data_IF_798161874625
#
_entry.id   IF_798161874625
#
_cell.length_a   1.000
_cell.length_b   1.000
_cell.length_c   1.000
_cell.angle_alpha   90.00
_cell.angle_beta   90.00
_cell.angle_gamma   90.00
#
_symmetry.space_group_name_H-M   'P 1'
#
loop_
_entity.id
_entity.type
_entity.pdbx_description
1 polymer ?
#
# COMPACT_ATOMS: atom_id res chain seq x y z
N UNK A 1 3.34 -8.97 -5.77
CA UNK A 1 4.08 -7.66 -6.68
C UNK A 1 3.88 -7.61 -7.94
N UNK A 2 3.82 -6.22 -8.14
CA UNK A 2 2.98 -5.60 -9.09
C UNK A 2 3.83 -6.46 -10.55
N UNK A 3 4.92 -6.25 -10.61
CA UNK A 3 5.78 -6.83 -11.91
C UNK A 3 5.18 -8.35 -11.81
N UNK A 4 4.66 -9.14 -11.01
CA UNK A 4 4.38 -10.84 -11.14
C UNK A 4 2.61 -10.66 -11.96
N UNK A 5 1.90 -9.28 -11.34
CA UNK A 5 0.14 -9.45 -11.92
C UNK A 5 1.02 -8.50 -13.23
N UNK A 6 1.66 -7.69 -13.55
CA UNK A 6 2.06 -7.86 -14.66
C UNK A 6 2.37 -8.96 -16.05
N UNK A 7 3.45 -9.30 -15.60
CA UNK A 7 3.15 -10.83 -16.39
C UNK A 7 2.26 -11.75 -16.47
N UNK A 8 1.33 -11.87 -15.51
CA UNK A 8 0.39 -12.98 -15.68
C UNK A 8 -0.78 -12.35 -16.27
N UNK A 9 -0.42 -10.92 -16.58
CA UNK A 9 -2.03 -10.20 -17.04
C UNK A 9 -1.35 -10.15 -18.57
N UNK A 10 -0.17 -10.03 -19.15
CA UNK A 10 0.33 -9.70 -20.09
C UNK A 10 0.22 -11.40 -20.66
N UNK A 11 0.48 -12.60 -20.47
CA UNK A 11 0.11 -14.02 -20.31
C UNK A 11 -1.40 -14.27 -20.74
N UNK A 12 -2.53 -13.73 -20.15
CA UNK A 12 -3.73 -13.69 -19.79
C UNK A 12 -4.22 -12.83 -21.38
N UNK A 13 -4.01 -11.00 -21.77
CA UNK A 13 -4.37 -10.87 -22.72
C UNK A 13 -3.76 -11.28 -23.75
N UNK A 14 -2.49 -11.97 -24.27
CA UNK A 14 -1.75 -12.55 -25.14
C UNK A 14 -2.70 -13.93 -25.55
N UNK A 15 -3.25 -14.82 -24.39
CA UNK A 15 -3.80 -16.18 -24.31
C UNK A 15 -5.02 -15.92 -25.05
N UNK A 16 -6.02 -14.79 -24.83
CA UNK A 16 -7.16 -14.35 -25.20
C UNK A 16 -7.36 -13.58 -26.43
N UNK A 17 -6.22 -13.30 -27.05
CA UNK A 17 -5.40 -12.50 -28.74
C UNK A 17 -6.39 -11.33 -28.35
N UNK A 18 -6.13 -10.61 -27.36
CA UNK A 18 -6.62 -9.22 -27.16
C UNK A 18 -5.53 -8.17 -27.72
N UNK A 19 -4.28 -8.32 -26.74
CA UNK A 19 -2.67 -7.69 -26.76
C UNK A 19 -1.63 -9.00 -26.94
N UNK A 20 -0.69 -8.91 -27.67
CA UNK A 20 0.17 -9.58 -27.42
C UNK A 20 1.74 -9.22 -27.06
N UNK A 21 1.98 -7.68 -26.67
CA UNK A 21 2.64 -6.85 -26.51
C UNK A 21 2.55 -5.86 -24.96
N UNK A 22 1.31 -6.40 -24.08
CA UNK A 22 1.21 -5.53 -23.27
C UNK A 22 1.98 -4.64 -22.51
N UNK A 23 3.07 -5.63 -22.14
CA UNK A 23 4.39 -4.82 -21.55
C UNK A 23 5.14 -3.81 -21.88
N UNK A 24 5.09 -3.43 -22.97
CA UNK A 24 5.42 -2.64 -23.76
C UNK A 24 4.67 -1.04 -24.02
N UNK A 25 3.53 -1.84 -23.75
CA UNK A 25 2.55 0.15 -23.65
C UNK A 25 2.86 0.83 -22.48
N UNK A 26 2.65 2.10 -22.56
CA UNK A 26 2.97 2.68 -21.84
C UNK A 26 1.69 3.08 -20.73
N UNK A 27 1.90 3.67 -19.74
CA UNK A 27 1.08 3.63 -18.53
C UNK A 27 -0.61 3.98 -19.15
N UNK A 28 -1.04 5.34 -19.53
CA UNK A 28 -1.97 5.61 -20.11
C UNK A 28 -2.79 4.24 -21.13
N UNK A 29 -1.85 3.75 -21.88
CA UNK A 29 -2.47 2.60 -23.09
C UNK A 29 -2.47 1.40 -22.11
N UNK A 30 -2.08 0.90 -21.00
CA UNK A 30 -2.23 0.02 -20.08
C UNK A 30 -3.62 0.32 -19.37
N UNK A 31 -3.94 1.43 -18.58
CA UNK A 31 -4.71 1.71 -18.38
C UNK A 31 -6.52 1.52 -18.96
N UNK A 32 -6.37 2.56 -20.47
CA UNK A 32 -7.42 1.86 -20.91
C UNK A 32 -7.90 1.17 -21.22
N UNK A 33 -6.51 -0.06 -21.41
CA UNK A 33 -7.04 -1.68 -21.83
C UNK A 33 -7.32 -2.15 -20.50
N UNK A 34 -7.02 -1.95 -19.60
CA UNK A 34 -7.72 -3.02 -18.62
C UNK A 34 -8.95 -2.23 -17.95
N UNK A 35 -9.31 -0.89 -17.89
CA UNK A 35 -10.43 -0.51 -17.69
C UNK A 35 -11.62 -0.98 -18.79
N UNK A 36 -11.30 -1.32 -20.19
CA UNK A 36 -12.15 -1.52 -20.79
C UNK A 36 -12.11 -3.17 -20.71
N UNK A 37 -11.06 -4.19 -20.47
CA UNK A 37 -11.98 -5.37 -19.96
C UNK A 37 -12.62 -5.25 -18.94
N UNK A 38 -11.99 -4.33 -17.89
CA UNK A 38 -12.69 -4.93 -16.63
C UNK A 38 -14.26 -4.28 -16.62
N UNK A 39 -15.03 -3.55 -17.44
CA UNK A 39 -15.95 -2.41 -17.98
C UNK A 39 -16.87 -3.42 -18.83
N UNK A 40 -16.11 -3.63 -19.77
CA UNK A 40 -16.92 -4.23 -21.11
C UNK A 40 -16.67 -5.25 -21.55
N UNK A 41 -15.82 -6.03 -20.94
CA UNK A 41 -16.11 -7.83 -21.33
C UNK A 41 -16.03 -8.59 -20.06
N UNK A 42 -17.03 -8.82 -20.07
CA UNK A 42 -17.51 -9.98 -18.95
C UNK A 42 -16.49 -11.13 -19.03
N UNK A 43 -16.17 -11.86 -20.02
CA UNK A 43 -15.14 -12.97 -20.21
C UNK A 43 -14.14 -13.36 -19.33
N UNK A 44 -13.57 -14.40 -18.80
CA UNK A 44 -12.72 -15.15 -18.03
C UNK A 44 -12.01 -15.26 -18.93
N UNK A 45 -11.03 -14.44 -18.80
CA UNK A 45 -9.49 -14.66 -19.57
C UNK A 45 -8.51 -16.37 -19.70
N UNK A 46 -8.76 -16.57 -18.51
CA UNK A 46 -8.40 -17.87 -18.24
C UNK A 46 -8.78 -19.04 -18.67
N UNK A 47 -9.93 -18.68 -19.36
CA UNK A 47 -10.74 -20.02 -19.78
C UNK A 47 -10.31 -20.41 -21.31
N UNK A 48 -9.52 -20.03 -21.78
CA UNK A 48 -9.02 -20.56 -22.96
C UNK A 48 -8.11 -21.59 -22.98
N UNK A 49 -7.95 -21.96 -23.64
CA UNK A 49 -7.13 -23.90 -24.12
C UNK A 49 -5.90 -23.77 -24.11
N UNK A 50 -5.52 -22.39 -24.54
CA UNK A 50 -3.90 -21.77 -23.73
C UNK A 50 -3.22 -22.69 -22.97
N UNK A 51 -2.36 -23.40 -22.63
CA UNK A 51 -1.62 -23.99 -21.89
C UNK A 51 -0.74 -23.14 -20.91
N UNK A 52 -1.17 -22.57 -19.62
CA UNK A 52 -0.87 -21.77 -18.58
C UNK A 52 0.48 -21.54 -18.30
N UNK A 53 1.38 -20.31 -18.01
CA UNK A 53 2.43 -20.63 -17.07
C UNK A 53 2.72 -21.27 -15.83
N UNK A 54 3.24 -21.42 -15.25
CA UNK A 54 3.33 -22.19 -13.76
C UNK A 54 3.15 -20.98 -12.91
N UNK A 55 3.72 -19.85 -13.23
CA UNK A 55 3.45 -18.46 -12.44
C UNK A 55 1.79 -17.97 -12.66
N UNK A 56 1.52 -17.90 -13.69
CA UNK A 56 0.27 -17.66 -14.17
C UNK A 56 -1.25 -18.63 -12.93
N UNK A 57 -0.46 -20.06 -13.06
CA UNK A 57 -1.71 -21.15 -12.29
C UNK A 57 -1.50 -21.03 -10.99
N UNK A 58 -0.14 -20.67 -10.36
CA UNK A 58 0.01 -20.47 -8.81
C UNK A 58 -0.63 -19.12 -8.48
N UNK A 59 -0.65 -18.14 -9.01
CA UNK A 59 -1.14 -16.49 -8.99
C UNK A 59 -2.85 -17.03 -8.67
N UNK A 60 -3.16 -17.54 -9.56
CA UNK A 60 -4.72 -17.71 -9.78
C UNK A 60 -4.86 -18.27 -8.62
N UNK A 61 -4.06 -19.39 -8.32
CA UNK A 61 -4.53 -20.61 -7.29
C UNK A 61 -4.80 -19.51 -6.13
N UNK A 62 -4.09 -18.81 -5.77
CA UNK A 62 -4.10 -17.79 -4.34
C UNK A 62 -5.16 -17.26 -4.68
N UNK A 63 -5.87 -17.02 -5.49
CA UNK A 63 -7.45 -15.91 -5.64
C UNK A 63 -8.17 -17.13 -5.39
N UNK A 64 -8.40 -18.24 -6.44
CA UNK A 64 -9.09 -19.05 -6.27
C UNK A 64 -9.39 -20.00 -4.76
N UNK A 65 -8.27 -19.75 -3.96
CA UNK A 65 -8.41 -20.40 -2.78
C UNK A 65 -9.28 -19.25 -1.54
N UNK A 66 -9.07 -18.03 -2.02
CA UNK A 66 -9.62 -16.91 -1.46
C UNK A 66 -11.10 -16.80 -1.75
N UNK A 67 -11.63 -17.01 -2.90
CA UNK A 67 -13.25 -17.00 -3.24
C UNK A 67 -13.53 -18.21 -2.73
N UNK A 68 -12.87 -19.40 -3.13
CA UNK A 68 -13.65 -20.50 -2.14
C UNK A 68 -13.37 -20.32 -0.44
N UNK A 69 -12.42 -19.44 0.22
CA UNK A 69 -12.76 -19.40 1.41
C UNK A 69 -14.03 -18.35 2.00
N UNK A 70 -14.28 -17.44 1.24
CA UNK A 70 -15.10 -16.30 1.07
C UNK A 70 -16.40 -17.10 0.91
N UNK A 71 -17.30 -17.67 -0.36
CA UNK A 71 -18.02 -18.73 -0.04
C UNK A 71 -18.39 -19.67 0.82
N UNK A 72 -17.16 -20.48 1.43
CA UNK A 72 -17.73 -20.58 2.43
C UNK A 72 -18.20 -20.13 4.25
N UNK A 73 -17.29 -18.97 3.98
CA UNK A 73 -17.21 -17.94 5.67
C UNK A 73 -17.52 -17.15 5.53
N UNK A 74 -18.20 -16.38 4.46
CA UNK A 74 -18.68 -15.00 4.20
C UNK A 74 -17.37 -13.63 3.63
N UNK A 75 -17.96 -12.67 3.32
CA UNK A 75 -16.93 -11.97 2.70
C UNK A 75 -16.03 -11.23 4.10
N UNK A 76 -16.36 -11.57 4.92
CA UNK A 76 -15.12 -10.51 5.73
C UNK A 76 -14.18 -11.32 5.97
N UNK A 77 -14.22 -12.58 5.87
CA UNK A 77 -12.67 -13.68 6.47
C UNK A 77 -11.46 -13.69 5.74
N UNK A 78 -11.58 -12.50 4.25
CA UNK A 78 -10.77 -12.05 3.64
C UNK A 78 -11.09 -10.60 2.83
N UNK A 79 -10.64 -9.47 3.62
CA UNK A 79 -11.08 -7.90 3.40
C UNK A 79 -10.43 -7.63 2.20
N UNK A 80 -9.04 -8.14 2.25
CA UNK A 80 -8.43 -7.03 1.21
C UNK A 80 -6.86 -7.90 0.70
N UNK A 81 -6.91 -7.70 -0.44
CA UNK A 81 -5.40 -7.90 -0.86
C UNK A 81 -4.30 -6.71 -1.33
N UNK A 82 -3.04 -6.86 -1.03
CA UNK A 82 -2.00 -6.16 -0.98
C UNK A 82 -1.19 -6.25 -1.79
N UNK A 83 -0.85 -5.19 -2.77
CA UNK A 83 -0.06 -5.36 -4.04
C UNK A 83 0.95 -3.87 -3.35
N UNK A 84 2.26 -5.07 -3.55
CA UNK A 84 3.52 -4.58 -3.22
C UNK A 84 4.75 -3.92 -4.50
N UNK A 85 4.95 -2.36 -4.13
CA UNK A 85 5.36 -2.01 -5.44
C UNK A 85 4.25 -1.47 -6.29
N UNK A 86 3.29 -0.64 -5.61
CA UNK A 86 2.35 -0.03 -6.60
C UNK A 86 2.76 1.28 -6.77
N UNK A 87 3.71 1.04 -7.80
CA UNK A 87 3.88 2.89 -8.74
C UNK A 87 2.61 3.56 -9.52
N UNK A 88 1.88 2.71 -10.12
CA UNK A 88 1.37 3.00 -10.40
C UNK A 88 -0.18 2.76 -10.74
N UNK A 89 -0.99 3.05 -11.47
CA UNK A 89 -2.62 2.87 -11.30
C UNK A 89 -2.94 1.58 -12.41
N UNK A 90 -2.23 1.37 -13.49
CA UNK A 90 -2.31 0.58 -13.89
C UNK A 90 -2.07 -1.34 -13.00
N UNK A 91 -0.76 -1.00 -12.07
CA UNK A 91 -0.76 -2.05 -11.29
C UNK A 91 -1.63 -3.02 -10.66
N UNK A 92 -2.65 -1.73 -9.80
CA UNK A 92 -3.93 -2.09 -9.31
C UNK A 92 -4.94 -2.43 -9.97
N UNK A 93 -5.04 -1.88 -11.23
CA UNK A 93 -5.95 -2.77 -12.19
C UNK A 93 -6.08 -3.82 -12.72
N UNK A 94 -4.03 -4.41 -12.84
CA UNK A 94 -3.88 -5.70 -12.89
C UNK A 94 -4.19 -6.37 -12.54
N UNK A 95 -3.87 -6.20 -11.03
CA UNK A 95 -4.54 -7.05 -9.63
C UNK A 95 -6.13 -7.46 -9.86
N UNK A 96 -6.63 -5.98 -10.49
CA UNK A 96 -8.12 -6.28 -10.51
C UNK A 96 -8.60 -7.40 -11.36
N UNK A 97 -8.03 -7.22 -12.60
CA UNK A 97 -8.15 -8.51 -13.78
C UNK A 97 -7.53 -9.49 -13.23
N UNK A 98 -6.67 -10.04 -12.47
CA UNK A 98 -6.32 -11.37 -11.72
C UNK A 98 -7.97 -11.86 -10.82
N UNK A 99 -8.06 -10.39 -10.15
CA UNK A 99 -9.35 -11.15 -9.08
C UNK A 99 -10.55 -10.73 -10.01
N UNK A 100 -10.82 -10.68 -10.92
CA UNK A 100 -12.05 -10.47 -11.90
C UNK A 100 -12.40 -12.37 -12.56
N UNK A 101 -10.82 -13.13 -12.65
CA UNK A 101 -10.47 -14.28 -13.41
C UNK A 101 -11.29 -15.53 -12.24
N UNK A 102 -11.28 -15.17 -11.13
CA UNK A 102 -11.88 -15.64 -9.86
C UNK A 102 -13.14 -15.29 -9.53
N UNK A 103 -13.76 -14.13 -9.98
CA UNK A 103 -15.19 -13.59 -9.70
C UNK A 103 -15.18 -12.73 -8.25
N UNK A 104 -13.57 -12.79 -8.09
CA UNK A 104 -14.11 -11.58 -6.30
C UNK A 104 -14.00 -9.90 -6.76
N UNK A 105 -14.15 -9.82 -7.96
CA UNK A 105 -13.97 -8.58 -8.67
C UNK A 105 -14.79 -8.45 -10.16
N UNK A 106 -15.97 -7.21 -10.36
CA UNK A 106 -17.27 -7.67 -11.34
C UNK A 106 -16.98 -5.49 -11.46
N UNK A 107 -17.32 -5.31 -12.58
CA UNK A 107 -17.47 -3.81 -12.92
C UNK A 107 -18.32 -3.12 -11.57
N UNK A 108 -18.91 -3.79 -10.99
CA UNK A 108 -20.15 -3.16 -9.63
C UNK A 108 -19.51 -2.84 -8.26
N UNK A 109 -18.70 -4.40 -8.08
CA UNK A 109 -18.45 -4.25 -6.73
C UNK A 109 -16.71 -5.10 -6.35
N UNK A 110 -16.34 -4.76 -5.49
CA UNK A 110 -15.03 -5.58 -5.48
C UNK A 110 -15.55 -6.18 -4.01
N UNK A 111 -15.59 -7.69 -3.90
CA UNK A 111 -15.49 -8.86 -2.84
C UNK A 111 -14.32 -8.37 -1.91
N UNK A 112 -13.23 -7.79 -2.38
CA UNK A 112 -11.72 -8.06 -1.93
C UNK A 112 -11.16 -6.62 -2.11
N UNK A 113 -11.07 -5.53 -1.06
CA UNK A 113 -10.23 -4.26 -1.45
C UNK A 113 -8.43 -4.43 -2.24
N UNK A 114 -8.75 -3.71 -3.32
CA UNK A 114 -7.39 -3.67 -3.28
C UNK A 114 -6.60 -2.28 -2.52
N UNK A 115 -5.43 -3.09 -2.02
CA UNK A 115 -4.84 -2.01 -1.14
C UNK A 115 -3.14 -1.78 -1.91
N UNK A 116 -2.89 -0.51 -2.40
CA UNK A 116 -1.41 -0.55 -2.40
C UNK A 116 -0.76 -0.24 -1.31
N UNK A 117 0.70 -0.72 -1.49
CA UNK A 117 1.94 -0.82 -0.45
C UNK A 117 2.67 0.23 -1.60
N UNK A 118 2.95 1.90 -0.73
CA UNK A 118 3.82 2.28 -1.35
C UNK A 118 5.42 2.26 -0.24
N UNK A 119 6.59 1.63 -0.87
CA UNK A 119 7.36 1.24 -0.46
C UNK A 119 8.82 2.14 -0.45
N UNK A 120 8.98 2.32 -1.29
CA UNK A 120 10.25 3.49 -1.61
C UNK A 120 10.08 4.92 -1.17
N UNK A 121 10.65 5.75 -0.93
CA UNK A 121 10.45 6.97 -1.23
C UNK A 121 10.18 7.77 -2.33
N UNK A 122 10.54 7.20 -3.47
CA UNK A 122 9.72 7.59 -4.88
C UNK A 122 8.54 7.52 -5.16
N UNK A 123 7.85 6.21 -4.44
CA UNK A 123 6.74 5.58 -4.28
C UNK A 123 5.80 6.37 -3.35
N UNK A 124 6.59 6.72 -2.01
CA UNK A 124 5.14 7.84 -1.68
C UNK A 124 5.60 9.20 -1.74
N UNK A 125 6.68 9.47 -2.70
CA UNK A 125 6.34 10.93 -3.27
C UNK A 125 5.30 11.30 -3.94
N UNK A 126 5.10 9.94 -4.94
CA UNK A 126 3.89 10.33 -5.99
C UNK A 126 2.82 9.28 -5.45
N UNK A 127 2.80 9.09 -4.49
CA UNK A 127 1.47 8.10 -3.91
C UNK A 127 0.45 9.19 -4.16
N UNK A 128 -0.15 10.51 -4.21
CA UNK A 128 -0.23 11.62 -4.18
C UNK A 128 -1.27 11.31 -5.28
N UNK A 129 -0.67 11.58 -6.50
CA UNK A 129 -0.72 11.37 -7.86
C UNK A 129 -1.77 9.73 -8.17
N UNK A 130 -1.03 9.15 -7.70
CA UNK A 130 -1.42 7.54 -8.34
C UNK A 130 -2.44 7.23 -7.75
N UNK A 131 -2.59 8.11 -6.37
CA UNK A 131 -4.22 7.74 -5.52
C UNK A 131 -5.26 8.77 -6.48
N UNK A 132 -4.65 10.24 -6.91
CA UNK A 132 -5.86 10.90 -7.50
C UNK A 132 -6.40 10.25 -8.65
N UNK A 133 -5.41 9.45 -9.33
CA UNK A 133 -5.88 9.43 -10.34
C UNK A 133 -6.77 8.12 -10.42
N UNK A 134 -6.34 7.03 -9.12
CA UNK A 134 -7.19 5.74 -9.11
C UNK A 134 -8.76 6.13 -8.66
N UNK A 135 -8.42 6.62 -7.64
CA UNK A 135 -9.91 7.95 -6.71
C UNK A 135 -10.61 8.26 -7.74
N UNK A 136 -9.90 9.12 -9.23
CA UNK A 136 -11.07 9.68 -10.18
C UNK A 136 -12.11 8.51 -11.41
N UNK A 137 -11.44 7.34 -11.15
CA UNK A 137 -11.98 6.28 -12.14
C UNK A 137 -13.08 5.81 -11.78
N UNK A 138 -14.21 5.90 -12.85
CA UNK A 138 -15.59 5.87 -12.42
C UNK A 138 -15.50 4.31 -12.10
N UNK A 139 -15.29 3.29 -12.36
CA UNK A 139 -14.80 1.65 -11.83
C UNK A 139 -14.41 1.83 -10.60
N UNK A 140 -13.01 2.58 -10.04
CA UNK A 140 -12.55 2.80 -8.32
C UNK A 140 -13.74 3.05 -7.71
N UNK A 141 -14.60 4.15 -7.75
CA UNK A 141 -15.18 4.90 -6.79
C UNK A 141 -16.77 3.76 -7.04
N UNK A 142 -16.91 2.98 -8.33
CA UNK A 142 -17.77 1.61 -7.83
C UNK A 142 -17.90 0.61 -6.43
N UNK A 143 -16.72 0.39 -6.61
CA UNK A 143 -15.73 -0.49 -6.18
C UNK A 143 -15.80 0.22 -3.88
N UNK A 144 -15.23 1.41 -4.14
CA UNK A 144 -14.95 1.69 -2.84
C UNK A 144 -16.75 2.12 -2.32
N UNK A 145 -17.36 2.21 -2.93
CA UNK A 145 -18.69 2.82 -2.75
C UNK A 145 -19.25 1.39 -2.08
N UNK A 146 -19.34 0.58 -2.97
CA UNK A 146 -19.78 -0.96 -2.68
C UNK A 146 -19.29 -1.79 -0.98
N UNK A 147 -17.90 -0.61 -0.76
CA UNK A 147 -17.40 -0.81 1.03
C UNK A 147 -17.40 0.31 1.87
N UNK A 148 -18.66 1.21 1.78
CA UNK A 148 -18.94 1.95 2.46
C UNK A 148 -17.68 3.14 1.96
N UNK A 149 -17.05 3.28 1.26
CA UNK A 149 -16.37 4.91 0.77
C UNK A 149 -15.33 4.78 1.75
N UNK A 150 -14.74 3.71 1.98
CA UNK A 150 -13.47 3.08 2.80
C UNK A 150 -12.49 2.78 1.84
N UNK A 151 -11.29 3.09 1.87
CA UNK A 151 -9.90 2.89 1.28
C UNK A 151 -8.76 2.70 2.00
N UNK A 152 -8.12 1.22 2.00
CA UNK A 152 -6.57 1.36 3.07
C UNK A 152 -5.52 1.49 1.93
N UNK A 153 -4.95 2.12 2.32
CA UNK A 153 -3.33 2.20 1.88
C UNK A 153 -2.07 1.19 2.84
N UNK A 154 -1.54 1.17 2.32
CA UNK A 154 -0.49 0.07 3.07
C UNK A 154 0.65 1.27 3.04
N UNK A 155 1.86 1.72 3.98
CA UNK A 155 3.04 2.33 3.53
C UNK A 155 4.18 1.38 4.40
N UNK A 156 4.97 1.57 3.79
CA UNK A 156 6.48 0.32 3.62
C UNK A 156 7.48 1.15 4.78
N UNK A 157 7.50 1.00 5.78
CA UNK A 157 8.84 1.39 6.38
C UNK A 157 9.86 1.12 6.40
N UNK A 158 10.26 -0.28 6.40
CA UNK A 158 11.48 -0.99 5.82
C UNK A 158 12.30 -0.28 4.58
N UNK A 159 11.61 -0.62 3.76
CA UNK A 159 12.05 -0.13 2.37
C UNK A 159 11.75 1.35 2.06
N UNK A 160 11.45 2.16 2.61
CA UNK A 160 11.96 3.66 2.52
C UNK A 160 13.01 4.08 3.23
N UNK A 161 13.07 3.26 4.43
CA UNK A 161 14.66 3.61 5.15
C UNK A 161 15.66 2.93 4.76
N UNK A 162 15.64 1.72 4.19
CA UNK A 162 16.53 0.83 3.34
C UNK A 162 16.79 1.92 2.03
N UNK A 163 15.97 2.39 1.24
CA UNK A 163 16.35 3.47 0.13
C UNK A 163 16.92 4.67 0.57
N UNK A 164 16.33 5.33 1.50
CA UNK A 164 16.79 6.75 1.72
C UNK A 164 17.19 7.36 3.10
N UNK A 165 17.03 6.41 4.14
CA UNK A 165 17.64 6.80 5.50
C UNK A 165 16.64 6.86 6.10
N UNK A 166 16.54 6.76 7.33
CA UNK A 166 15.67 7.08 8.99
C UNK A 166 15.31 8.13 8.24
N UNK A 167 15.60 9.47 8.65
CA UNK A 167 15.02 10.78 8.58
C UNK A 167 14.13 11.00 7.47
N UNK A 168 14.88 10.76 5.69
CA UNK A 168 13.84 10.51 5.18
C UNK A 168 12.85 9.82 4.87
N UNK A 169 13.02 8.70 5.37
CA UNK A 169 12.00 7.97 5.50
C UNK A 169 10.38 8.37 6.12
N UNK A 170 11.25 8.68 7.74
CA UNK A 170 10.11 9.21 8.52
C UNK A 170 9.50 10.16 8.12
N UNK A 171 10.16 11.61 7.41
CA UNK A 171 9.53 12.65 6.79
C UNK A 171 8.56 12.45 5.54
N UNK A 172 9.41 11.95 4.55
CA UNK A 172 8.06 11.53 3.34
C UNK A 172 6.83 11.08 3.74
N UNK A 173 6.86 9.58 4.79
CA UNK A 173 5.92 9.39 5.50
C UNK A 173 5.49 9.67 5.63
N UNK A 174 5.11 10.96 6.53
CA UNK A 174 4.67 11.76 7.53
C UNK A 174 3.99 13.10 6.10
N UNK A 175 4.30 13.31 5.27
CA UNK A 175 4.12 14.00 4.48
C UNK A 175 2.72 13.28 3.27
N UNK A 176 3.18 12.01 3.05
CA UNK A 176 2.50 11.01 2.39
C UNK A 176 0.82 10.69 2.83
N UNK A 177 1.08 10.52 4.31
CA UNK A 177 -0.43 10.62 4.86
C UNK A 177 -0.83 11.55 4.69
N UNK A 178 -0.10 13.35 5.11
CA UNK A 178 -0.89 14.34 4.56
C UNK A 178 -1.50 14.45 3.51
N UNK A 179 -0.99 14.67 2.40
CA UNK A 179 -1.49 14.32 1.55
C UNK A 179 -2.72 13.55 0.90
N UNK A 180 -2.10 12.45 1.37
CA UNK A 180 -3.56 11.06 1.30
C UNK A 180 -4.80 11.10 1.85
N UNK A 181 -4.56 11.64 3.04
CA UNK A 181 -5.50 12.19 4.06
C UNK A 181 -6.52 13.55 3.36
N UNK A 182 -5.70 14.36 2.73
CA UNK A 182 -6.44 15.29 2.23
C UNK A 182 -7.07 14.96 0.34
N UNK A 183 -6.49 14.23 0.03
CA UNK A 183 -7.42 13.53 -1.40
C UNK A 183 -8.71 12.75 -0.90
N UNK A 184 -8.27 12.13 0.33
CA UNK A 184 -9.56 11.48 0.53
C UNK A 184 -10.58 11.99 0.93
N UNK A 185 -10.14 13.10 1.90
CA UNK A 185 -11.38 13.95 2.22
C UNK A 185 -11.71 14.77 0.68
N UNK A 186 -11.22 15.07 -0.06
CA UNK A 186 -11.55 15.48 -1.41
C UNK A 186 -12.22 14.94 -2.50
N UNK A 187 -12.39 13.72 -2.47
CA UNK A 187 -12.80 12.36 -2.51
C UNK A 187 -14.41 11.95 -2.17
N UNK A 188 -13.91 12.38 -1.31
CA UNK A 188 -15.36 11.99 -0.17
C UNK A 188 -15.17 10.38 0.21
N UNK A 189 -14.16 9.74 0.16
CA UNK A 189 -13.25 8.60 0.26
C UNK A 189 -12.25 8.87 2.29
N UNK A 190 -13.04 7.54 2.59
CA UNK A 190 -12.35 7.06 4.11
C UNK A 190 -10.82 6.50 3.71
N UNK A 191 -10.05 7.24 3.93
CA UNK A 191 -8.72 6.55 3.35
C UNK A 191 -8.47 6.22 4.96
N UNK A 192 -7.64 4.85 4.73
CA UNK A 192 -6.70 4.77 6.73
C UNK A 192 -5.67 4.08 5.99
N UNK A 193 -4.72 4.48 7.08
CA UNK A 193 -3.39 3.48 6.42
C UNK A 193 -3.09 2.19 7.56
N UNK A 194 -2.33 1.17 6.65
CA UNK A 194 -1.85 0.41 7.19
C UNK A 194 -0.55 0.68 7.02
N UNK A 195 0.33 0.78 8.29
CA UNK A 195 1.52 0.70 8.72
C UNK A 195 2.16 -0.50 8.78
N UNK A 196 2.82 -0.52 7.63
CA UNK A 196 3.54 -1.49 7.40
C UNK A 196 5.31 -1.51 8.42
N UNK A 197 5.24 -1.67 9.84
CA UNK A 197 6.18 -1.25 10.52
C UNK A 197 6.91 -2.31 11.03
N UNK A 198 6.75 -3.61 10.55
CA UNK A 198 7.67 -4.77 10.82
C UNK A 198 8.61 -4.41 11.31
N UNK A 199 9.45 -5.14 12.40
CA UNK A 199 10.69 -4.99 12.96
C UNK A 199 10.88 -4.90 14.09
N UNK A 200 11.74 -5.13 14.92
CA UNK A 200 11.72 -5.06 16.29
C UNK A 200 11.90 -3.65 16.92
N UNK A 201 12.13 -3.67 17.93
CA UNK A 201 11.57 -2.27 18.80
C UNK A 201 12.34 -0.84 18.53
N UNK A 202 13.63 -0.98 17.75
CA UNK A 202 14.16 -0.19 17.54
C UNK A 202 13.89 0.78 15.74
N UNK A 203 13.18 -0.48 15.18
CA UNK A 203 13.12 0.09 13.59
C UNK A 203 11.73 1.54 13.54
N UNK A 204 11.81 2.66 13.64
CA UNK A 204 11.52 3.51 13.16
C UNK A 204 10.16 3.67 14.06
N UNK A 205 9.95 3.36 15.45
CA UNK A 205 9.06 3.51 16.10
C UNK A 205 9.07 3.68 17.47
N UNK A 206 9.70 4.13 18.14
CA UNK A 206 9.44 4.70 19.33
C UNK A 206 8.50 3.78 20.03
N UNK A 207 8.11 4.40 21.63
CA UNK A 207 7.02 3.92 22.05
C UNK A 207 5.76 3.80 21.53
N UNK A 208 4.71 3.12 21.33
CA UNK A 208 3.84 3.14 20.56
C UNK A 208 2.93 4.16 20.69
N UNK A 209 2.48 4.65 21.78
CA UNK A 209 1.74 5.75 22.28
C UNK A 209 2.45 7.23 21.63
N UNK A 210 3.67 7.32 21.57
CA UNK A 210 4.25 8.51 21.19
C UNK A 210 4.33 8.20 19.29
N UNK A 211 4.50 7.31 18.93
CA UNK A 211 4.95 6.27 17.82
C UNK A 211 3.01 7.07 16.92
N UNK A 212 2.05 6.56 17.56
CA UNK A 212 0.67 6.99 17.32
C UNK A 212 0.13 8.38 17.25
N UNK A 213 0.47 9.16 18.00
CA UNK A 213 0.21 10.57 18.62
C UNK A 213 1.21 11.42 17.87
N UNK A 214 2.07 10.77 17.02
CA UNK A 214 2.70 12.11 16.59
C UNK A 214 2.63 11.87 14.42
N UNK A 215 1.32 10.93 14.46
CA UNK A 215 1.06 10.88 13.08
C UNK A 215 0.38 12.16 13.01
N UNK A 216 0.35 12.48 11.91
CA UNK A 216 -0.27 13.38 10.98
C UNK A 216 -1.96 13.74 11.50
N UNK A 217 -2.55 15.27 11.72
CA UNK A 217 -3.53 15.50 12.15
C UNK A 217 -4.71 14.63 10.97
N UNK A 218 -5.17 14.00 11.26
CA UNK A 218 -6.61 13.30 10.55
C UNK A 218 -6.33 12.24 9.59
N UNK A 219 -5.15 11.77 10.33
CA UNK A 219 -4.88 10.44 9.44
C UNK A 219 -5.60 9.41 10.15
N UNK A 220 -5.31 9.48 11.47
CA UNK A 220 -6.34 8.54 12.13
C UNK A 220 -8.19 9.17 12.44
N UNK A 221 -8.84 8.38 12.00
CA UNK A 221 -10.25 9.12 11.87
C UNK A 221 -10.80 8.07 12.76
N UNK A 222 -11.27 6.52 12.47
CA UNK A 222 -12.20 5.96 13.07
C UNK A 222 -10.95 4.69 13.36
N UNK A 223 -9.89 4.63 13.08
CA UNK A 223 -9.18 3.24 13.12
C UNK A 223 -7.74 3.13 12.78
N UNK A 224 -6.81 2.71 13.00
CA UNK A 224 -5.18 2.60 12.76
C UNK A 224 -5.07 0.68 12.70
N UNK A 225 -4.60 0.41 11.80
CA UNK A 225 -4.01 -1.30 11.54
C UNK A 225 -1.77 -0.63 11.31
N UNK A 226 -1.48 -1.45 12.15
CA UNK A 226 -0.17 -1.92 12.26
C UNK A 226 0.01 -3.28 12.31
N UNK A 227 1.59 -3.45 11.49
CA UNK A 227 1.71 -4.94 11.23
C UNK A 227 2.97 -4.44 13.09
N UNK A 228 2.91 -5.90 13.60
CA UNK A 228 3.78 -6.19 14.39
C UNK A 228 4.64 -7.26 14.21
N UNK A 229 6.16 -7.99 14.16
CA UNK A 229 6.75 -9.30 14.21
C UNK A 229 6.35 -9.98 15.32
N UNK A 230 6.31 -11.37 15.21
CA UNK A 230 5.90 -12.66 15.94
C UNK A 230 6.97 -12.21 17.21
N UNK A 231 7.65 -12.27 17.30
CA UNK A 231 8.67 -11.64 18.31
C UNK A 231 8.01 -10.76 19.40
N UNK A 232 7.75 -9.72 18.87
CA UNK A 232 7.32 -8.36 19.70
C UNK A 232 5.63 -8.80 20.15
N UNK A 233 5.03 -9.49 19.59
CA UNK A 233 3.48 -9.92 19.68
C UNK A 233 4.23 -10.61 20.83
N UNK A 234 4.77 -11.78 20.85
CA UNK A 234 5.25 -12.54 22.08
C UNK A 234 5.72 -11.52 23.24
N UNK A 235 6.55 -10.90 23.13
CA UNK A 235 7.01 -9.92 24.35
C UNK A 235 5.90 -8.95 24.56
N UNK A 236 4.93 -8.73 23.40
CA UNK A 236 3.94 -7.34 24.22
C UNK A 236 2.64 -8.16 25.14
N UNK A 237 2.16 -9.39 24.33
CA UNK A 237 0.61 -10.34 23.86
C UNK A 237 1.27 -11.23 24.93
N UNK A 238 2.33 -11.82 25.37
CA UNK A 238 2.09 -13.02 25.98
C UNK A 238 1.91 -13.68 27.37
N UNK A 239 1.62 -12.21 28.20
CA UNK A 239 1.74 -12.01 29.66
C UNK A 239 0.23 -11.03 29.53
N UNK A 240 -0.66 -11.58 30.01
CA UNK A 240 -1.79 -11.02 30.53
C UNK A 240 -1.51 -9.28 30.95
N UNK A 241 -1.03 -9.22 31.83
CA UNK A 241 -0.51 -8.23 32.50
C UNK A 241 0.33 -6.47 31.56
N UNK A 242 1.24 -7.46 30.23
CA UNK A 242 2.01 -6.70 29.43
C UNK A 242 0.64 -6.41 28.38
N UNK A 243 -0.62 -7.29 27.68
CA UNK A 243 -0.93 -7.35 26.99
C UNK A 243 -2.04 -6.02 27.25
N UNK A 244 -2.59 -6.18 28.52
CA UNK A 244 -3.50 -4.74 28.52
C UNK A 244 -2.70 -4.04 29.10
N UNK A 245 -1.51 -3.50 29.13
CA UNK A 245 -0.76 -2.33 29.22
C UNK A 245 -0.55 -1.72 27.81
N UNK A 246 0.43 -2.45 26.78
CA UNK A 246 -0.04 -2.56 25.42
C UNK A 246 -0.97 -1.89 24.73
N UNK A 247 -2.05 -2.83 24.76
CA UNK A 247 -3.14 -2.22 24.10
C UNK A 247 -3.96 -0.88 24.76
N UNK A 248 -3.79 -0.98 26.26
CA UNK A 248 -4.15 0.50 26.46
C UNK A 248 -3.56 1.72 25.83
N UNK A 249 -2.18 1.24 25.67
CA UNK A 249 -1.31 2.02 25.14
C UNK A 249 -1.68 2.84 23.98
N UNK A 250 -2.02 1.53 23.06
CA UNK A 250 -2.62 1.48 21.52
C UNK A 250 -4.03 1.91 21.37
N UNK A 251 -4.70 1.85 22.23
CA UNK A 251 -5.90 2.27 22.09
C UNK A 251 -6.24 4.28 23.01
N UNK A 252 -5.56 4.01 23.94
CA UNK A 252 -5.18 5.73 24.56
C UNK A 252 -4.84 6.79 23.45
N UNK A 253 -4.07 6.19 22.61
CA UNK A 253 -3.18 6.69 21.64
C UNK A 253 -4.19 7.46 20.57
N UNK A 254 -4.78 6.36 19.64
CA UNK A 254 -5.99 6.42 18.61
C UNK A 254 -6.88 7.41 19.45
N UNK A 255 -7.16 7.08 20.25
CA UNK A 255 -8.33 8.03 20.59
C UNK A 255 -8.24 9.59 20.82
N UNK A 256 -6.54 10.01 21.70
CA UNK A 256 -6.05 10.96 21.87
C UNK A 256 -6.20 11.38 20.63
N UNK A 257 -5.54 10.97 19.53
CA UNK A 257 -5.17 11.21 18.09
C UNK A 257 -6.93 11.93 17.76
N UNK A 258 -7.69 10.70 17.58
CA UNK A 258 -8.85 11.42 16.88
C UNK A 258 -9.75 12.65 17.56
N UNK A 259 -8.82 12.90 18.88
CA UNK A 259 -9.90 13.83 19.46
C UNK A 259 -8.95 15.07 19.52
N UNK A 260 -7.95 15.01 19.51
CA UNK A 260 -6.77 16.38 19.42
C UNK A 260 -6.88 16.78 18.39
N UNK A 261 -7.98 17.49 17.67
CA UNK A 261 -7.87 18.46 16.34
C UNK A 261 -7.23 19.64 16.67
N UNK A 262 -6.26 20.05 17.26
CA UNK A 262 -5.36 21.22 17.42
C UNK A 262 -5.04 21.76 16.40
N UNK A 263 -5.67 22.94 15.54
CA UNK A 263 -4.94 23.53 14.34
C UNK A 263 -3.53 24.21 14.76
N UNK A 264 -3.03 23.79 14.34
CA UNK A 264 -1.55 24.65 13.99
C UNK A 264 -1.72 25.52 13.85
N UNK A 265 -0.89 26.69 13.81
CA UNK A 265 -1.13 27.95 13.04
C UNK A 265 -0.28 27.41 11.77
N UNK A 266 -1.27 27.75 10.45
CA UNK A 266 -0.68 27.13 9.46
C UNK A 266 0.39 27.66 8.59
N UNK A 267 0.57 29.02 9.21
CA UNK A 267 1.74 29.70 8.83
C UNK A 267 3.06 29.50 9.63
N UNK A 268 2.77 28.55 10.68
CA UNK A 268 4.23 28.50 11.14
C UNK A 268 4.41 27.26 11.12
N UNK A 269 3.58 26.20 10.42
CA UNK A 269 3.86 24.86 9.99
C UNK A 269 4.44 25.10 8.65
N UNK A 270 3.89 25.48 8.13
CA UNK A 270 4.71 25.70 6.63
C UNK A 270 6.35 26.28 6.67
N UNK A 271 6.48 27.16 7.39
CA UNK A 271 7.83 27.20 7.52
C UNK A 271 8.82 26.18 8.22
N UNK A 272 8.03 25.54 9.00
CA UNK A 272 8.82 24.41 9.55
C UNK A 272 9.11 23.08 8.88
N UNK A 273 7.81 23.33 7.87
CA UNK A 273 8.21 22.16 6.76
C UNK A 273 8.86 22.44 5.38
N UNK A 274 8.98 23.56 4.98
CA UNK A 274 9.93 24.18 4.83
C UNK A 274 11.42 23.48 5.02
N UNK A 275 11.45 23.69 5.80
CA UNK A 275 13.21 23.43 6.88
C UNK A 275 13.34 22.08 7.02
N UNK A 276 12.54 21.61 6.85
CA UNK A 276 12.18 20.56 7.61
C UNK A 276 12.73 19.17 5.74
N UNK A 277 12.17 19.93 5.09
CA UNK A 277 12.33 19.16 3.46
C UNK A 277 13.81 19.77 3.45
N UNK A 278 14.77 21.13 3.37
CA UNK A 278 16.22 21.30 3.39
C UNK A 278 16.54 20.36 4.01
N UNK A 279 16.21 19.93 5.50
CA UNK A 279 17.07 19.38 5.70
C UNK A 279 17.59 17.40 5.70
N UNK A 280 16.01 17.30 5.03
CA UNK A 280 15.76 15.91 4.75
C UNK A 280 16.49 15.67 2.85
N UNK A 281 16.43 16.41 2.34
CA UNK A 281 16.77 16.04 1.18
C UNK A 281 18.29 16.08 1.26
N UNK A 282 19.22 17.33 1.94
CA UNK A 282 20.77 16.47 2.32
C UNK A 282 21.03 15.31 3.27
N UNK A 283 19.96 14.86 4.03
CA UNK A 283 20.17 13.97 4.40
C UNK A 283 20.01 12.74 4.06
N UNK A 284 18.60 12.94 2.86
CA UNK A 284 18.83 11.73 2.10
C UNK A 284 20.44 11.50 0.93
N UNK A 285 20.16 12.67 0.53
CA UNK A 285 21.94 12.64 -0.53
C UNK A 285 23.11 11.73 0.50
N UNK A 286 23.57 12.27 1.74
CA UNK A 286 24.59 12.04 2.73
C UNK A 286 23.94 10.48 2.36
N UNK A 287 23.34 9.80 3.33
CA UNK A 287 22.72 8.32 2.82
C UNK A 287 23.01 7.55 2.46
N UNK A 288 22.33 8.45 0.29
CA UNK A 288 22.62 7.63 -0.51
C UNK A 288 24.23 7.93 -0.97
N UNK A 289 24.98 8.39 -0.30
CA UNK A 289 26.15 8.67 -1.44
C UNK A 289 27.08 7.71 -0.21
N UNK A 290 26.92 7.69 1.06
CA UNK A 290 27.56 6.41 2.06
C UNK A 290 26.81 4.93 1.81
N UNK A 291 25.57 4.72 1.16
CA UNK A 291 25.30 3.47 1.59
C UNK A 291 25.37 3.09 -0.16
N UNK A 292 24.88 4.00 -1.17
CA UNK A 292 25.03 3.02 -3.04
C UNK A 292 26.42 3.78 -3.46
N UNK A 293 26.72 5.08 -3.29
CA UNK A 293 28.05 4.91 -4.13
C UNK A 293 29.54 4.79 -3.25
N UNK A 294 29.69 4.67 -2.15
CA UNK A 294 30.64 4.32 -1.45
C UNK A 294 31.28 3.34 -1.74
N UNK A 295 32.56 2.94 -2.05
CA UNK A 295 33.55 2.18 -1.94
C UNK A 295 33.71 0.99 -1.26
N UNK A 296 33.64 1.26 0.30
CA UNK A 296 33.52 0.81 1.21
C UNK A 296 32.46 0.26 1.29
N UNK A 297 31.24 0.45 0.94
CA UNK A 297 30.49 -0.64 0.85
C UNK A 297 30.43 -2.24 -0.21
N UNK A 298 31.23 -1.78 -1.51
CA UNK A 298 31.61 -2.46 -2.43
C UNK A 298 32.56 -3.83 -1.41
N UNK A 299 33.02 -3.21 -0.76
CA UNK A 299 34.36 -4.37 0.15
C UNK A 299 33.16 -4.88 0.88
N UNK A 300 32.79 -4.51 2.15
CA UNK A 300 31.67 -5.14 2.69
C UNK A 300 30.49 -6.81 1.90
N UNK A 301 30.31 -5.82 0.68
CA UNK A 301 29.27 -7.36 0.28
C UNK A 301 30.35 -8.61 -0.60
N UNK A 302 31.38 -8.02 -0.52
CA UNK A 302 32.67 -9.20 -0.89
C UNK A 302 32.85 -10.17 0.64
N UNK A 303 32.59 -9.45 1.34
CA UNK A 303 32.81 -10.33 3.18
C UNK A 303 32.01 -11.20 3.00
N UNK A 304 30.11 -11.01 2.53
CA UNK A 304 29.42 -12.17 2.76
C UNK A 304 28.97 -12.97 1.63
N UNK A 305 29.86 -13.39 1.08
CA UNK A 305 29.70 -14.41 -0.12
C UNK A 305 30.77 -15.35 0.98
#
# INVERSE_FOLDING_TARGET
DSSVHEACVAELLKSAGIHSHYSELGEEEKCQLLLKELEEDPRILSATHVEKSELLEKELAIFKAARKLKDKLGDDVIRQTIISHATSVSDMLELAILLKEVGLVDKERARVQIVPLFETIEDLDHSEETMREYLSLPLAKKWIASRNNYQEIMLGYSDSNKDGGYLSSCWTLYKAQQQLTAIGDEFGVKVTFFHGRGGTVGRGGGPTYEAITSQPLKSIKDRIRLTEQGEVIGNKYGNKDAAYYNLEMLVSAAINRMITQKKSDTNTSNRYEAIMDQVVDRSYDIYRDLVFRSEERRVGKECLR
#
